data_IF_502147571349
#
_entry.id   IF_502147571349
#
_cell.length_a   1.000
_cell.length_b   1.000
_cell.length_c   1.000
_cell.angle_alpha   90.00
_cell.angle_beta   90.00
_cell.angle_gamma   90.00
#
_symmetry.space_group_name_H-M   'P 1'
#
loop_
_entity.id
_entity.type
_entity.pdbx_description
1 polymer ?
#
# COMPACT_ATOMS: atom_id res chain seq x y z
N UNK A 1 -10.97 24.47 -4.21
CA UNK A 1 -11.50 23.47 -2.80
C UNK A 1 -12.19 22.35 -3.68
N UNK A 2 -12.15 22.13 -4.87
CA UNK A 2 -12.76 20.20 -4.95
C UNK A 2 -11.69 19.44 -4.92
N UNK A 3 -10.33 19.52 -4.90
CA UNK A 3 -9.17 18.47 -5.07
C UNK A 3 -9.45 17.81 -3.57
N UNK A 4 -9.73 18.50 -2.35
CA UNK A 4 -9.91 17.79 -0.39
C UNK A 4 -11.26 16.96 -0.38
N UNK A 5 -12.02 17.08 -1.55
CA UNK A 5 -13.65 16.70 -1.77
C UNK A 5 -13.56 14.84 -1.61
N UNK A 6 -12.30 15.57 -3.38
CA UNK A 6 -12.45 14.25 -4.59
C UNK A 6 -10.95 13.18 -3.29
N UNK A 7 -10.18 13.79 -2.62
CA UNK A 7 -9.51 13.14 -2.18
C UNK A 7 -10.52 11.96 -0.92
N UNK A 8 -10.76 13.55 0.01
CA UNK A 8 -12.17 12.58 1.01
C UNK A 8 -13.14 11.25 0.20
N UNK A 9 -13.46 11.64 -0.56
CA UNK A 9 -14.78 10.89 -1.22
C UNK A 9 -13.75 9.14 -1.84
N UNK A 10 -12.69 9.39 -2.32
CA UNK A 10 -11.96 8.00 -2.70
C UNK A 10 -11.09 7.16 -1.08
N UNK A 11 -10.77 8.17 -0.50
CA UNK A 11 -10.56 7.63 0.92
C UNK A 11 -11.82 6.94 2.02
N UNK A 12 -12.55 7.89 1.63
CA UNK A 12 -13.96 7.56 2.20
C UNK A 12 -14.85 6.14 1.50
N UNK A 13 -14.09 5.88 0.44
CA UNK A 13 -14.77 4.84 -0.17
C UNK A 13 -13.59 3.11 -0.06
N UNK A 14 -12.57 3.86 0.16
CA UNK A 14 -11.67 2.92 0.76
C UNK A 14 -11.70 2.46 1.93
N UNK A 15 -12.45 3.57 2.76
CA UNK A 15 -12.56 2.48 4.15
C UNK A 15 -13.76 2.20 3.92
N UNK A 16 -14.73 2.39 3.62
CA UNK A 16 -15.59 1.31 3.25
C UNK A 16 -15.40 -0.13 2.79
N UNK A 17 -14.49 -0.16 1.87
CA UNK A 17 -14.14 -1.13 1.08
C UNK A 17 -13.42 -2.12 2.20
N UNK A 18 -12.42 -1.20 2.67
CA UNK A 18 -11.74 -2.02 3.95
C UNK A 18 -12.51 -2.87 4.75
N UNK A 19 -13.65 -2.19 5.58
CA UNK A 19 -15.08 -2.21 6.09
C UNK A 19 -15.72 -3.54 5.93
N UNK A 20 -16.01 -3.97 4.34
CA UNK A 20 -16.32 -4.92 3.96
C UNK A 20 -15.77 -5.91 3.77
N UNK A 21 -14.62 -5.52 3.64
CA UNK A 21 -13.51 -6.74 3.34
C UNK A 21 -13.38 -7.85 4.71
N UNK A 22 -13.04 -6.77 6.17
CA UNK A 22 -13.51 -7.22 7.10
C UNK A 22 -14.76 -7.86 7.11
N UNK A 23 -15.86 -7.30 7.11
CA UNK A 23 -16.84 -8.17 7.07
C UNK A 23 -17.25 -9.54 6.88
N UNK A 24 -16.58 -9.62 5.16
CA UNK A 24 -16.74 -10.92 4.86
C UNK A 24 -15.93 -11.80 5.17
N UNK A 25 -14.86 -11.48 5.50
CA UNK A 25 -13.64 -12.52 6.69
C UNK A 25 -13.97 -12.63 7.67
N UNK A 26 -14.98 -12.01 8.10
CA UNK A 26 -16.20 -12.75 9.87
C UNK A 26 -15.43 -11.82 10.76
N UNK A 27 -15.04 -10.86 10.55
CA UNK A 27 -14.05 -10.11 11.82
C UNK A 27 -15.67 -9.24 12.48
N UNK A 28 -16.72 -9.09 12.08
CA UNK A 28 -18.31 -8.96 12.76
C UNK A 28 -19.04 -10.18 13.47
N UNK A 29 -18.65 -11.11 13.03
CA UNK A 29 -19.21 -11.98 13.89
C UNK A 29 -18.61 -12.50 15.08
N UNK A 30 -19.05 -12.34 16.32
CA UNK A 30 -18.80 -12.65 17.27
C UNK A 30 -17.26 -12.14 18.26
N UNK A 31 -16.79 -11.64 17.47
CA UNK A 31 -15.58 -10.76 18.31
C UNK A 31 -15.68 -9.27 18.55
N UNK A 32 -15.46 -9.41 20.20
CA UNK A 32 -16.40 -7.99 20.45
C UNK A 32 -14.76 -7.12 20.27
N UNK A 33 -15.20 -5.53 19.94
CA UNK A 33 -13.78 -4.61 19.98
C UNK A 33 -13.19 -4.63 21.04
N UNK A 34 -13.06 -5.07 22.46
CA UNK A 34 -12.23 -5.53 23.29
C UNK A 34 -12.02 -6.91 23.61
N UNK A 35 -12.13 -7.66 22.99
CA UNK A 35 -11.31 -8.97 22.21
C UNK A 35 -10.40 -8.89 21.52
N UNK A 36 -10.94 -8.21 20.03
CA UNK A 36 -9.65 -7.71 19.46
C UNK A 36 -8.77 -6.90 19.29
N UNK A 37 -9.51 -5.97 20.42
CA UNK A 37 -7.90 -4.93 20.95
C UNK A 37 -6.75 -5.50 22.39
N UNK A 38 -7.53 -6.92 22.61
CA UNK A 38 -6.59 -7.50 23.75
C UNK A 38 -6.00 -8.45 22.86
N UNK A 39 -6.87 -9.39 21.80
CA UNK A 39 -5.65 -10.31 20.91
C UNK A 39 -4.76 -9.39 20.14
N UNK A 40 -5.07 -8.30 19.54
CA UNK A 40 -4.31 -7.06 18.50
C UNK A 40 -3.34 -6.46 19.64
N UNK A 41 -3.40 -6.29 20.66
CA UNK A 41 -2.93 -5.99 21.67
C UNK A 41 -1.35 -7.12 21.94
N UNK A 42 -2.14 -7.77 22.26
CA UNK A 42 -1.20 -9.49 22.75
C UNK A 42 -0.12 -9.68 22.01
N UNK A 43 -0.98 -10.06 20.41
CA UNK A 43 -0.13 -9.88 19.14
C UNK A 43 1.34 -8.92 18.28
N UNK A 44 0.61 -7.65 18.73
CA UNK A 44 1.86 -6.68 18.12
C UNK A 44 2.99 -6.16 19.56
N UNK A 45 2.88 -7.05 20.93
CA UNK A 45 3.38 -6.65 21.71
C UNK A 45 4.93 -7.42 21.58
N UNK A 46 5.05 -8.04 20.63
CA UNK A 46 6.54 -8.93 20.17
C UNK A 46 6.33 -8.58 18.56
N UNK A 47 7.32 -7.30 18.27
CA UNK A 47 8.13 -7.42 17.03
C UNK A 47 8.63 -8.43 16.81
N UNK A 48 8.58 -9.49 16.29
CA UNK A 48 9.65 -10.63 16.05
C UNK A 48 10.09 -10.09 14.19
N UNK A 49 11.18 -9.85 14.21
CA UNK A 49 11.99 -9.57 13.08
C UNK A 49 12.40 -10.99 11.75
N UNK A 50 11.09 -12.12 11.05
CA UNK A 50 11.86 -13.13 10.57
C UNK A 50 12.27 -12.90 9.42
N UNK A 51 13.15 -12.70 9.11
CA UNK A 51 13.74 -12.21 7.67
C UNK A 51 13.88 -13.62 6.59
N UNK A 52 13.54 -14.58 7.51
CA UNK A 52 13.42 -16.01 6.78
C UNK A 52 12.26 -16.65 6.44
N UNK A 53 11.15 -16.02 6.81
CA UNK A 53 9.88 -15.70 5.60
C UNK A 53 9.62 -14.74 4.50
N UNK A 54 10.82 -13.78 4.84
CA UNK A 54 10.42 -13.31 3.91
C UNK A 54 11.56 -14.14 2.51
N UNK A 55 12.58 -14.22 3.04
CA UNK A 55 13.42 -14.89 2.18
C UNK A 55 13.28 -16.35 1.26
N UNK A 56 12.34 -16.87 1.83
CA UNK A 56 11.81 -18.19 1.67
C UNK A 56 10.03 -17.89 0.69
N UNK A 57 9.70 -16.78 0.88
CA UNK A 57 8.63 -16.55 0.27
C UNK A 57 8.76 -16.37 -1.68
N UNK A 58 8.32 -16.74 -2.85
CA UNK A 58 8.12 -16.59 -3.98
C UNK A 58 9.06 -15.17 -4.50
N UNK A 59 9.71 -15.58 -5.30
CA UNK A 59 10.46 -14.82 -5.96
C UNK A 59 9.61 -13.09 -6.42
N UNK A 60 8.43 -13.39 -7.20
CA UNK A 60 7.44 -12.57 -7.92
C UNK A 60 7.43 -11.65 -6.22
N UNK A 61 6.68 -12.20 -5.11
CA UNK A 61 6.53 -11.40 -3.85
C UNK A 61 7.23 -10.75 -2.80
N UNK A 62 8.43 -11.46 -3.26
CA UNK A 62 9.95 -10.74 -2.93
C UNK A 62 10.22 -9.07 -3.04
N UNK A 63 9.88 -9.52 -4.59
CA UNK A 63 10.00 -8.03 -5.90
C UNK A 63 9.15 -7.31 -5.22
N UNK A 64 8.10 -8.07 -5.18
CA UNK A 64 6.64 -6.81 -5.39
C UNK A 64 7.00 -6.14 -3.89
N UNK A 65 7.31 -6.86 -2.57
CA UNK A 65 7.26 -6.74 -1.36
C UNK A 65 8.16 -5.38 -1.11
N UNK A 66 9.79 -5.71 -1.40
CA UNK A 66 10.94 -4.99 -1.73
C UNK A 66 10.60 -3.53 -2.44
N UNK A 67 9.81 -3.42 -3.43
CA UNK A 67 9.49 -2.29 -4.50
C UNK A 67 8.42 -1.53 -3.66
N UNK A 68 7.67 -1.83 -3.09
CA UNK A 68 6.49 -1.42 -2.42
C UNK A 68 7.21 -0.71 -0.92
N UNK A 69 7.72 -1.29 -0.22
CA UNK A 69 8.24 -1.10 0.89
C UNK A 69 9.71 0.23 0.75
N UNK A 70 10.72 0.27 -0.12
CA UNK A 70 10.89 1.05 -1.30
C UNK A 70 10.70 1.99 -1.40
N UNK A 71 9.17 1.90 -1.95
CA UNK A 71 8.72 3.05 -2.84
C UNK A 71 7.96 4.14 -1.57
N UNK A 72 8.00 3.28 -0.73
CA UNK A 72 6.93 3.71 0.99
C UNK A 72 8.21 4.53 1.49
N UNK A 73 9.52 4.66 1.84
CA UNK A 73 10.30 4.67 2.17
C UNK A 73 10.62 5.90 1.37
N UNK A 74 11.07 6.15 0.39
CA UNK A 74 11.32 7.00 -0.62
C UNK A 74 9.94 7.83 -1.06
N UNK A 75 9.12 7.47 -0.58
CA UNK A 75 8.29 8.40 -0.41
C UNK A 75 7.73 9.48 0.62
N UNK A 76 8.25 8.65 1.91
CA UNK A 76 8.16 9.60 3.21
C UNK A 76 9.10 10.40 2.88
N UNK A 77 10.58 10.21 2.59
CA UNK A 77 11.25 10.63 2.24
C UNK A 77 11.05 12.06 1.88
N UNK A 78 10.90 12.17 0.66
CA UNK A 78 9.95 12.99 -0.45
C UNK A 78 8.82 13.92 0.22
N UNK A 79 8.12 13.70 0.84
CA UNK A 79 6.85 14.00 1.69
C UNK A 79 7.24 15.33 2.74
N UNK A 80 8.41 14.63 3.29
CA UNK A 80 8.93 14.53 4.55
C UNK A 80 10.47 16.27 4.38
N UNK A 81 10.92 15.59 3.37
CA UNK A 81 11.89 16.72 3.31
C UNK A 81 11.97 17.94 3.36
N UNK A 82 12.93 18.96 3.55
CA UNK A 82 12.77 20.22 3.80
C UNK A 82 13.07 20.17 1.65
N UNK A 83 11.89 21.31 1.54
CA UNK A 83 11.97 22.24 0.09
C UNK A 83 13.66 22.31 -0.54
N UNK A 84 13.94 21.87 -1.71
CA UNK A 84 14.68 22.05 -1.93
C UNK A 84 16.32 21.49 -1.46
N UNK A 85 16.07 20.63 -0.61
CA UNK A 85 17.49 19.83 0.24
C UNK A 85 17.94 18.49 -1.11
N UNK A 86 16.69 17.94 -1.31
CA UNK A 86 17.08 16.54 -2.37
C UNK A 86 17.08 16.56 -3.52
N UNK A 87 17.40 15.87 -4.43
CA UNK A 87 17.07 15.67 -6.05
C UNK A 87 15.73 14.98 -6.01
N UNK A 88 14.32 15.83 -5.95
CA UNK A 88 13.09 15.52 -6.06
C UNK A 88 12.74 14.85 -6.93
N UNK A 89 13.23 15.23 -8.49
CA UNK A 89 13.18 14.60 -9.76
C UNK A 89 13.62 13.24 -9.84
N UNK A 90 14.89 13.11 -9.62
CA UNK A 90 15.38 11.80 -9.87
C UNK A 90 15.02 11.02 -8.57
N UNK A 91 14.52 11.26 -7.30
CA UNK A 91 13.93 10.37 -6.46
C UNK A 91 12.79 9.92 -7.34
N UNK A 92 11.72 10.97 -7.36
CA UNK A 92 10.48 10.77 -8.37
C UNK A 92 10.62 9.84 -9.04
N UNK A 93 11.65 10.06 -10.17
CA UNK A 93 11.65 8.64 -11.14
C UNK A 93 12.02 7.12 -10.57
N UNK A 94 12.60 6.99 -9.32
CA UNK A 94 13.11 5.71 -8.58
C UNK A 94 11.57 5.39 -8.53
N UNK A 95 11.44 6.64 -7.94
CA UNK A 95 9.84 6.29 -6.96
C UNK A 95 8.59 5.56 -8.30
N UNK A 96 8.95 6.31 -9.08
CA UNK A 96 7.56 5.95 -10.31
C UNK A 96 7.90 4.35 -10.67
N UNK A 97 9.35 3.96 -10.72
CA UNK A 97 9.70 2.94 -10.98
C UNK A 97 9.60 1.45 -10.40
N UNK A 98 9.60 1.95 -8.59
CA UNK A 98 9.12 1.04 -7.59
C UNK A 98 7.62 0.96 -7.90
N UNK A 99 6.97 1.49 -7.69
CA UNK A 99 5.22 2.02 -7.67
C UNK A 99 4.91 1.03 -9.12
N UNK A 100 5.65 1.61 -10.15
CA UNK A 100 5.12 0.39 -11.67
C UNK A 100 5.91 -1.46 -11.20
N UNK A 101 6.82 -1.45 -10.89
CA UNK A 101 7.30 -2.55 -10.73
C UNK A 101 6.22 -3.33 -9.30
N UNK A 102 6.33 -2.67 -8.21
CA UNK A 102 4.83 -3.47 -7.42
C UNK A 102 3.45 -3.27 -8.17
N UNK A 103 3.15 -3.09 -8.93
CA UNK A 103 1.69 -2.31 -9.57
C UNK A 103 2.22 -4.10 -10.60
N UNK A 104 3.13 -4.11 -11.25
CA UNK A 104 3.39 -5.08 -12.44
C UNK A 104 3.27 -6.60 -11.96
N UNK A 105 3.88 -6.68 -11.01
CA UNK A 105 4.33 -7.77 -9.86
C UNK A 105 3.22 -8.31 -9.01
N UNK A 106 2.72 -7.38 -8.79
CA UNK A 106 0.81 -7.64 -7.88
C UNK A 106 -0.06 -8.23 -8.89
N UNK A 107 -0.26 -8.47 -10.63
CA UNK A 107 -1.00 -8.67 -11.47
C UNK A 107 -0.40 -10.39 -11.28
N UNK A 108 0.17 -10.97 -10.36
CA UNK A 108 1.00 -12.97 -10.50
C UNK A 108 0.80 -12.99 -8.66
N UNK A 109 0.24 -12.03 -8.11
CA UNK A 109 0.00 -12.48 -6.37
C UNK A 109 -1.49 -12.52 -6.27
N UNK A 110 -1.97 -14.04 -6.36
CA UNK A 110 -3.36 -14.41 -6.57
C UNK A 110 -3.40 -15.58 -5.08
N UNK A 111 -2.98 -15.36 -4.03
CA UNK A 111 -2.75 -16.56 -3.21
C UNK A 111 -3.95 -16.14 -2.04
N UNK A 112 -4.85 -15.00 -2.46
CA UNK A 112 -6.12 -15.05 -1.29
C UNK A 112 -7.50 -15.25 -2.31
N UNK A 113 -7.57 -15.96 -3.67
CA UNK A 113 -8.84 -15.95 -4.41
C UNK A 113 -8.30 -17.53 -5.01
N UNK A 114 -7.75 -18.33 -4.71
CA UNK A 114 -7.97 -19.91 -4.86
C UNK A 114 -6.87 -19.64 -6.46
N UNK A 115 -5.70 -18.66 -6.97
CA UNK A 115 -4.95 -18.64 -8.06
C UNK A 115 -5.73 -17.56 -8.93
N UNK A 116 -6.87 -16.80 -8.21
CA UNK A 116 -7.79 -16.20 -9.93
C UNK A 116 -7.47 -14.44 -8.90
N UNK A 117 -7.97 -13.31 -9.69
CA UNK A 117 -7.75 -12.07 -9.01
C UNK A 117 -9.11 -12.31 -8.07
N UNK A 118 -8.21 -10.99 -7.08
CA UNK A 118 -9.17 -10.66 -5.94
C UNK A 118 -9.06 -9.35 -5.76
N UNK A 119 -10.16 -9.16 -4.97
CA UNK A 119 -10.53 -8.05 -5.18
C UNK A 119 -9.71 -6.60 -4.78
N UNK A 120 -8.27 -6.85 -3.99
CA UNK A 120 -7.17 -6.13 -3.79
C UNK A 120 -6.50 -6.00 -5.00
N UNK A 121 -6.54 -6.67 -6.32
CA UNK A 121 -5.82 -6.34 -7.60
C UNK A 121 -6.50 -4.94 -8.08
N UNK A 122 -7.56 -4.65 -7.78
CA UNK A 122 -8.17 -3.17 -8.60
C UNK A 122 -6.94 -2.37 -8.03
N UNK A 123 -6.07 -2.55 -7.03
CA UNK A 123 -4.92 -1.23 -6.44
C UNK A 123 -3.90 -1.47 -8.12
N UNK A 124 -3.86 -2.39 -8.80
CA UNK A 124 -3.17 -1.93 -9.84
C UNK A 124 -3.43 -1.36 -10.98
N UNK A 125 -4.53 -1.73 -11.66
CA UNK A 125 -5.26 -0.11 -12.76
C UNK A 125 -5.44 0.83 -11.52
N UNK A 126 -5.36 1.48 -10.43
CA UNK A 126 -5.14 2.33 -9.81
C UNK A 126 -4.06 2.88 -10.39
N UNK A 127 -3.39 2.36 -9.50
CA UNK A 127 -1.81 3.02 -9.78
C UNK A 127 -1.04 2.86 -10.92
N UNK A 128 -1.70 2.51 -12.06
CA UNK A 128 -0.95 2.22 -13.48
C UNK A 128 -1.23 3.81 -13.91
N UNK A 129 -2.80 4.41 -13.55
CA UNK A 129 -3.71 5.58 -14.02
C UNK A 129 -3.03 6.78 -13.20
N UNK A 130 -2.75 6.29 -11.64
CA UNK A 130 -1.88 7.30 -11.43
C UNK A 130 -0.92 7.82 -11.59
N UNK A 131 -0.05 6.78 -11.92
CA UNK A 131 1.69 7.04 -12.46
C UNK A 131 1.14 7.64 -14.16
N UNK A 132 0.48 7.46 -14.94
CA UNK A 132 0.08 7.90 -15.85
C UNK A 132 0.13 9.94 -15.49
N UNK A 133 -0.95 9.88 -14.49
CA UNK A 133 -1.26 11.49 -14.11
C UNK A 133 -0.53 11.83 -13.54
N UNK A 134 0.78 11.66 -12.92
CA UNK A 134 1.58 12.03 -12.11
C UNK A 134 2.63 12.20 -12.98
N UNK A 135 3.06 11.75 -14.04
CA UNK A 135 4.05 11.88 -15.28
C UNK A 135 3.62 13.38 -15.83
N UNK A 136 2.18 13.16 -16.02
CA UNK A 136 1.60 14.08 -17.02
C UNK A 136 1.22 15.48 -16.67
N UNK A 137 0.94 15.75 -15.15
CA UNK A 137 0.85 16.92 -14.41
C UNK A 137 2.25 17.26 -14.20
N UNK A 138 2.88 16.67 -14.24
CA UNK A 138 4.40 16.71 -14.01
C UNK A 138 5.03 17.57 -15.05
N UNK A 139 4.59 16.46 -16.17
CA UNK A 139 5.36 17.01 -17.77
C UNK A 139 4.20 18.79 -18.22
N UNK A 140 3.14 18.76 -17.81
CA UNK A 140 2.18 19.84 -17.84
C UNK A 140 2.54 21.11 -17.31
N UNK A 141 3.65 20.70 -15.84
CA UNK A 141 4.29 22.17 -15.20
C UNK A 141 2.60 22.28 -14.02
N UNK A 142 1.67 20.78 -13.93
CA UNK A 142 0.69 21.59 -12.83
C UNK A 142 0.74 20.87 -11.46
N UNK A 143 1.53 21.67 -11.05
CA UNK A 143 2.37 21.40 -9.63
C UNK A 143 1.49 21.15 -8.44
N UNK A 144 0.43 21.39 -8.37
CA UNK A 144 -0.80 21.36 -7.48
C UNK A 144 -1.88 19.79 -8.00
N UNK A 145 -1.47 19.53 -9.23
CA UNK A 145 -2.61 18.32 -9.53
C UNK A 145 -1.09 17.44 -9.06
N UNK A 146 0.00 17.62 -9.61
CA UNK A 146 0.97 16.54 -9.27
C UNK A 146 1.03 16.25 -8.16
N UNK A 147 1.24 17.17 -6.85
CA UNK A 147 0.89 16.83 -5.82
C UNK A 147 -0.17 15.82 -5.41
N UNK A 148 -1.45 16.25 -5.59
CA UNK A 148 -2.20 15.35 -5.56
C UNK A 148 -2.19 14.32 -6.11
N UNK A 149 -1.69 13.71 -7.26
CA UNK A 149 -1.65 12.45 -7.44
C UNK A 149 -0.60 11.56 -6.47
N UNK A 150 0.49 12.46 -6.76
CA UNK A 150 1.60 11.74 -5.58
C UNK A 150 1.16 11.37 -4.33
N UNK A 151 0.18 12.31 -3.50
CA UNK A 151 -0.26 11.87 -2.28
C UNK A 151 -1.40 10.82 -2.53
N UNK A 152 -2.12 10.91 -3.67
CA UNK A 152 -3.19 9.84 -3.97
C UNK A 152 -2.47 8.68 -4.22
N UNK A 153 -1.41 8.60 -4.87
CA UNK A 153 -0.60 7.40 -5.27
C UNK A 153 -0.10 6.72 -3.64
N UNK A 154 0.68 7.68 -2.71
CA UNK A 154 1.16 7.17 -1.68
C UNK A 154 0.10 6.64 -0.67
N UNK A 155 -1.04 7.14 -0.46
CA UNK A 155 -1.99 6.94 0.91
C UNK A 155 -2.80 5.86 -0.04
N UNK A 156 -3.48 5.71 -1.72
CA UNK A 156 -3.93 5.09 -2.27
C UNK A 156 -3.77 4.01 -2.71
N UNK A 157 -2.23 3.98 -3.26
CA UNK A 157 -1.38 2.82 -3.83
C UNK A 157 -0.26 2.48 -2.74
N UNK A 158 -0.03 2.75 -1.67
CA UNK A 158 1.17 2.33 -0.74
C UNK A 158 0.58 1.71 0.67
N UNK A 159 -0.19 2.72 1.66
CA UNK A 159 -0.71 2.71 2.56
C UNK A 159 -2.14 1.76 2.69
N UNK A 160 -2.91 2.04 2.27
CA UNK A 160 -3.75 1.08 1.91
C UNK A 160 -4.09 -0.44 1.75
N UNK A 161 -3.26 -0.92 0.43
CA UNK A 161 -2.80 -1.85 0.13
C UNK A 161 -1.57 -2.35 1.20
N UNK A 162 -0.50 -1.61 1.88
CA UNK A 162 -0.19 -1.85 3.00
C UNK A 162 -0.93 -2.64 4.10
N UNK A 163 -1.81 -2.53 4.37
CA UNK A 163 -2.82 -3.03 5.11
C UNK A 163 -3.23 -3.78 5.24
N UNK A 164 -3.54 -4.22 4.05
CA UNK A 164 -4.16 -5.45 3.81
C UNK A 164 -2.96 -6.75 3.38
N UNK A 165 -1.51 -6.11 4.00
CA UNK A 165 -0.33 -6.71 3.68
C UNK A 165 0.22 -7.07 4.52
N UNK A 166 -0.49 -6.43 5.95
CA UNK A 166 -0.55 -6.59 7.16
C UNK A 166 -1.62 -7.54 8.11
N UNK A 167 -2.38 -7.91 7.19
CA UNK A 167 -3.64 -8.89 7.86
C UNK A 167 -2.89 -10.16 8.19
N UNK A 168 -3.42 -11.23 8.92
CA UNK A 168 -2.77 -12.69 9.70
C UNK A 168 -3.27 -13.22 8.27
N UNK A 169 -2.02 -14.12 8.49
CA UNK A 169 -2.05 -15.01 7.30
C UNK A 169 -1.04 -14.46 6.07
N UNK A 170 -0.65 -12.99 6.07
CA UNK A 170 0.20 -12.82 5.25
C UNK A 170 1.57 -12.86 5.52
N UNK A 171 2.07 -12.48 4.09
CA UNK A 171 3.85 -12.51 4.58
C UNK A 171 4.44 -11.72 5.36
N UNK A 172 3.82 -9.87 5.67
CA UNK A 172 4.69 -9.33 5.96
C UNK A 172 4.28 -9.61 7.15
N UNK A 173 2.76 -10.16 7.79
CA UNK A 173 2.35 -10.25 9.30
C UNK A 173 3.04 -11.32 10.11
N UNK A 174 3.76 -12.02 8.82
CA UNK A 174 4.74 -13.25 8.98
C UNK A 174 5.81 -12.77 9.58
N UNK A 175 6.43 -11.95 8.89
CA UNK A 175 8.10 -10.97 9.08
C UNK A 175 8.23 -10.52 10.08
N UNK A 176 7.10 -9.65 10.49
CA UNK A 176 6.76 -8.74 11.60
C UNK A 176 6.37 -9.14 13.09
N UNK A 177 5.31 -10.29 13.31
CA UNK A 177 4.62 -10.71 14.10
C UNK A 177 5.16 -12.06 14.55
N UNK A 178 5.76 -12.89 14.01
CA UNK A 178 5.77 -14.67 14.02
C UNK A 178 4.64 -15.06 13.48
N UNK A 179 4.50 -16.64 13.18
CA UNK A 179 3.30 -17.22 12.54
C UNK A 179 3.18 -18.19 13.69
#
# INVERSE_FOLDING_TARGET
>A
MNTIRHFVIGFGLVAVIVGAALAQAGYFNGFGLGEFVRAFAGEYSRVSLDFAAFASAPLIIQIHAGSATAALGLGLVQLLAPKGTIPHRTLGYVWVGLMLTAAVTAIFIREINQGNFSFIHIFVPLTLVGIVGIIMNARKRRTARHRNDALGLFFGALIVPGLFAFMPGRLMWQLFFGG
#
